data_IF_911029733214
#
_entry.id   IF_911029733214
#
_cell.length_a   1.000
_cell.length_b   1.000
_cell.length_c   1.000
_cell.angle_alpha   90.00
_cell.angle_beta   90.00
_cell.angle_gamma   90.00
#
_symmetry.space_group_name_H-M   'P 1'
#
loop_
_entity.id
_entity.type
_entity.pdbx_description
1 polymer ?
#
# COMPACT_ATOMS: atom_id res chain seq x y z
N UNK A 1 -16.67 14.42 -15.60
CA UNK A 1 -16.10 15.15 -15.61
C UNK A 1 -15.95 16.25 -16.99
N UNK A 2 -15.89 15.56 -18.18
CA UNK A 2 -16.49 16.55 -19.20
C UNK A 2 -18.00 17.47 -19.15
N UNK A 3 -18.87 16.89 -18.52
CA UNK A 3 -19.82 17.88 -18.20
C UNK A 3 -19.81 18.76 -16.73
N UNK A 4 -19.33 18.14 -16.13
CA UNK A 4 -18.99 19.12 -14.94
C UNK A 4 -18.16 20.65 -15.75
N UNK A 5 -17.04 20.28 -16.19
CA UNK A 5 -16.33 21.50 -16.76
C UNK A 5 -17.48 22.41 -18.02
N UNK A 6 -17.83 21.35 -18.60
CA UNK A 6 -19.07 22.31 -19.59
C UNK A 6 -20.09 23.24 -18.99
N UNK A 7 -20.18 23.09 -17.66
CA UNK A 7 -21.45 23.31 -17.04
C UNK A 7 -20.04 25.09 -15.52
N UNK A 8 -19.31 24.48 -15.90
CA UNK A 8 -18.29 25.48 -15.36
C UNK A 8 -17.86 26.85 -15.91
N UNK A 9 -18.87 27.92 -15.88
CA UNK A 9 -18.50 29.25 -16.33
C UNK A 9 -17.11 30.07 -16.43
N UNK A 10 -16.45 29.16 -15.38
CA UNK A 10 -14.91 30.11 -14.52
C UNK A 10 -13.35 29.32 -15.58
N UNK A 11 -13.91 28.51 -16.50
CA UNK A 11 -12.81 27.56 -17.21
C UNK A 11 -12.41 27.88 -18.53
N UNK A 12 -11.55 28.53 -18.82
CA UNK A 12 -10.83 28.57 -20.16
C UNK A 12 -10.22 27.27 -21.46
N UNK A 13 -10.55 27.15 -22.28
CA UNK A 13 -9.45 26.31 -22.89
C UNK A 13 -7.93 26.63 -22.46
N UNK A 14 -6.95 25.69 -22.58
CA UNK A 14 -5.38 26.00 -22.15
C UNK A 14 -4.90 26.37 -23.31
N UNK A 15 -4.03 27.43 -23.04
CA UNK A 15 -3.08 27.90 -24.12
C UNK A 15 -2.07 26.89 -24.46
N UNK A 16 -1.05 26.84 -25.49
CA UNK A 16 0.31 26.63 -25.38
C UNK A 16 0.80 26.83 -24.45
N UNK A 17 0.93 27.96 -23.96
CA UNK A 17 1.75 28.83 -22.90
C UNK A 17 1.37 28.28 -21.62
N UNK A 18 0.20 27.95 -21.54
CA UNK A 18 -0.50 26.91 -20.46
C UNK A 18 0.06 25.89 -20.33
N UNK A 19 0.04 24.73 -21.32
CA UNK A 19 0.71 23.58 -21.30
C UNK A 19 2.14 23.34 -21.40
N UNK A 20 2.68 24.44 -21.92
CA UNK A 20 4.32 24.74 -21.68
C UNK A 20 4.66 24.95 -20.20
N UNK A 21 4.00 25.79 -18.97
CA UNK A 21 4.21 26.25 -17.98
C UNK A 21 3.81 25.11 -17.41
N UNK A 22 2.98 24.18 -17.48
CA UNK A 22 2.20 22.96 -16.83
C UNK A 22 3.25 21.88 -16.92
N UNK A 23 4.23 21.54 -17.91
CA UNK A 23 5.08 20.98 -17.92
C UNK A 23 6.96 21.19 -17.42
N UNK A 24 6.49 22.22 -17.32
CA UNK A 24 7.71 23.01 -16.53
C UNK A 24 7.57 22.93 -15.02
N UNK A 25 6.57 23.05 -14.88
CA UNK A 25 6.20 22.63 -12.98
C UNK A 25 6.26 21.06 -12.82
N UNK A 26 5.50 20.60 -13.26
CA UNK A 26 5.69 18.95 -13.64
C UNK A 26 7.18 18.68 -13.12
N UNK A 27 8.17 18.94 -13.83
CA UNK A 27 9.38 18.23 -14.01
C UNK A 27 10.36 18.91 -12.95
N UNK A 28 9.96 20.54 -12.94
CA UNK A 28 10.46 20.98 -11.34
C UNK A 28 9.81 20.44 -10.12
N UNK A 29 8.57 19.79 -10.09
CA UNK A 29 8.10 19.54 -8.99
C UNK A 29 8.50 17.60 -8.44
N UNK A 30 8.79 17.17 -9.73
CA UNK A 30 9.63 15.39 -10.03
C UNK A 30 10.52 15.81 -9.69
N UNK A 31 11.21 16.86 -9.76
CA UNK A 31 13.23 16.95 -9.31
C UNK A 31 13.11 17.08 -8.46
N UNK A 32 12.24 17.66 -7.38
CA UNK A 32 12.29 17.98 -6.04
C UNK A 32 11.73 16.48 -4.90
N UNK A 33 11.52 15.63 -5.90
CA UNK A 33 11.46 14.09 -5.19
C UNK A 33 13.03 14.00 -4.62
N UNK A 34 13.06 13.98 -3.46
CA UNK A 34 14.41 13.09 -2.89
C UNK A 34 14.51 11.78 -2.45
N UNK A 35 13.53 11.19 -2.17
CA UNK A 35 13.59 9.91 -1.91
C UNK A 35 13.14 9.20 -2.84
N UNK A 36 13.95 8.31 -3.58
CA UNK A 36 13.58 7.24 -4.81
C UNK A 36 13.31 5.65 -4.03
N UNK A 37 12.55 4.69 -4.87
CA UNK A 37 12.55 3.20 -4.42
C UNK A 37 13.28 2.77 -5.47
N UNK A 38 14.14 2.14 -5.72
CA UNK A 38 14.74 1.20 -6.76
C UNK A 38 13.84 -0.02 -7.00
N UNK A 39 13.15 0.24 -7.87
CA UNK A 39 11.92 -1.21 -8.66
C UNK A 39 11.82 -1.98 -9.41
N UNK A 40 13.13 -1.80 -10.12
CA UNK A 40 13.52 -2.50 -10.87
C UNK A 40 14.39 -4.24 -10.66
N UNK A 41 13.96 -5.25 -10.93
CA UNK A 41 13.61 -6.56 -10.73
C UNK A 41 13.45 -6.93 -9.20
N UNK A 42 12.34 -6.10 -8.76
CA UNK A 42 11.84 -5.87 -7.04
C UNK A 42 11.20 -7.27 -7.10
N UNK A 43 10.40 -8.00 -8.47
CA UNK A 43 9.97 -9.51 -7.92
C UNK A 43 11.07 -10.25 -7.76
N UNK A 44 12.13 -10.47 -8.66
CA UNK A 44 13.35 -12.00 -8.89
C UNK A 44 14.13 -11.34 -7.73
N UNK A 45 13.76 -10.03 -6.60
CA UNK A 45 14.75 -10.05 -5.18
C UNK A 45 13.64 -10.01 -4.16
N UNK A 46 12.67 -10.06 -3.95
CA UNK A 46 11.23 -10.29 -2.95
C UNK A 46 11.25 -11.56 -3.09
N UNK A 47 10.84 -11.88 -3.75
CA UNK A 47 10.41 -13.84 -3.98
C UNK A 47 11.26 -14.38 -3.04
N UNK A 48 12.43 -14.71 -3.44
CA UNK A 48 13.53 -15.77 -2.53
C UNK A 48 13.85 -15.26 -1.26
N UNK A 49 13.07 -14.09 -0.48
CA UNK A 49 13.03 -13.64 0.40
C UNK A 49 11.50 -14.31 1.63
N UNK A 50 10.70 -14.88 0.91
CA UNK A 50 9.14 -15.20 1.17
C UNK A 50 9.30 -15.98 2.69
N UNK A 51 10.11 -17.12 2.99
CA UNK A 51 9.97 -18.24 3.77
C UNK A 51 10.99 -17.57 4.74
N UNK A 52 11.87 -16.71 4.66
CA UNK A 52 13.30 -16.36 5.37
C UNK A 52 12.44 -15.46 7.12
N UNK A 53 12.12 -16.60 7.36
CA UNK A 53 11.54 -16.39 8.99
C UNK A 53 12.40 -14.68 9.65
N UNK A 54 13.42 -15.30 9.82
CA UNK A 54 14.62 -14.52 10.72
C UNK A 54 15.15 -13.00 9.96
N UNK A 55 14.92 -12.90 8.64
CA UNK A 55 14.92 -11.43 7.74
C UNK A 55 12.87 -11.01 8.21
N UNK A 56 12.12 -11.34 8.24
CA UNK A 56 10.60 -11.10 8.06
C UNK A 56 10.69 -10.51 9.98
N UNK A 57 10.94 -11.21 11.01
CA UNK A 57 10.94 -10.96 11.95
C UNK A 57 11.93 -9.80 12.44
N UNK A 58 12.99 -9.60 11.98
CA UNK A 58 13.77 -8.46 12.27
C UNK A 58 13.17 -7.22 11.32
N UNK A 59 12.72 -7.34 10.17
CA UNK A 59 11.69 -6.29 9.07
C UNK A 59 10.48 -5.60 10.49
N UNK A 60 9.71 -6.74 11.39
CA UNK A 60 8.82 -6.32 11.87
C UNK A 60 9.10 -6.10 13.32
N UNK A 61 9.89 -5.99 13.57
CA UNK A 61 10.73 -5.64 15.02
C UNK A 61 9.98 -4.43 15.44
N UNK A 62 10.51 -3.67 15.41
CA UNK A 62 9.82 -2.17 15.40
C UNK A 62 7.91 -1.93 15.43
N UNK A 63 7.72 -3.14 14.22
CA UNK A 63 6.50 -2.36 13.89
C UNK A 63 5.85 -2.62 15.43
N UNK A 64 4.03 -1.82 15.90
CA UNK A 64 3.38 -2.12 16.65
C UNK A 64 2.34 -2.50 16.62
N UNK A 65 1.90 -3.08 14.93
CA UNK A 65 0.73 -3.72 14.56
C UNK A 65 -0.52 -2.72 14.67
N UNK A 66 -0.38 -1.48 14.93
CA UNK A 66 -1.67 -0.23 15.00
C UNK A 66 -2.04 -0.27 14.11
N UNK A 67 -1.66 -0.35 12.58
CA UNK A 67 -2.73 -0.12 11.99
C UNK A 67 -2.75 1.27 10.93
N UNK A 68 -2.05 2.26 11.51
CA UNK A 68 -2.27 3.60 11.32
C UNK A 68 -2.17 4.03 9.56
N UNK A 69 -0.99 3.44 8.62
CA UNK A 69 -0.40 3.12 7.88
C UNK A 69 -1.87 2.64 6.95
N UNK A 70 -2.73 1.72 7.12
CA UNK A 70 -3.73 1.15 6.24
C UNK A 70 -4.36 2.61 6.17
N UNK A 71 -4.79 2.99 7.21
CA UNK A 71 -5.76 4.14 6.87
C UNK A 71 -4.98 5.32 6.04
N UNK A 72 -3.64 5.90 6.14
CA UNK A 72 -3.61 6.51 4.97
C UNK A 72 -2.71 6.08 3.88
N UNK A 73 -2.97 5.17 3.61
CA UNK A 73 -2.01 4.66 2.16
C UNK A 73 -3.55 4.41 1.15
N UNK A 74 -3.30 5.05 -0.33
CA UNK A 74 -4.49 4.98 -1.25
C UNK A 74 -4.91 3.86 -1.53
N UNK A 75 -3.69 2.63 -1.80
CA UNK A 75 -3.78 1.61 -2.46
C UNK A 75 -4.04 0.88 -1.83
N UNK A 76 -4.73 0.99 -0.09
CA UNK A 76 -5.22 -0.16 0.72
C UNK A 76 -6.41 -0.55 0.35
N UNK A 77 -7.01 -1.38 -0.04
CA UNK A 77 -8.23 -1.91 -0.53
C UNK A 77 -8.66 -3.05 0.33
N UNK A 78 -8.44 -3.18 1.33
CA UNK A 78 -8.65 -4.75 2.13
C UNK A 78 -10.03 -4.37 2.53
N UNK A 79 -11.05 -5.51 2.49
CA UNK A 79 -12.27 -4.92 3.25
C UNK A 79 -12.70 -6.81 4.01
N UNK A 80 -13.72 -6.30 4.66
CA UNK A 80 -14.49 -7.99 5.32
C UNK A 80 -15.79 -7.65 5.44
N UNK A 81 -16.15 -9.12 5.13
CA UNK A 81 -17.82 -9.09 4.70
C UNK A 81 -18.26 -9.62 6.49
N UNK A 82 -19.30 -9.10 7.01
CA UNK A 82 -19.83 -9.20 8.13
C UNK A 82 -21.55 -9.60 7.63
N UNK A 83 -21.97 -10.54 7.92
CA UNK A 83 -23.22 -10.94 8.45
C UNK A 83 -23.38 -10.87 9.88
N UNK A 84 -24.74 -9.86 9.81
CA UNK A 84 -25.07 -9.35 11.00
C UNK A 84 -27.31 -9.68 11.26
N UNK A 85 -27.38 -10.30 12.41
CA UNK A 85 -28.99 -10.33 12.75
C UNK A 85 -29.30 -9.61 13.46
N UNK A 86 -30.14 -8.68 12.43
CA UNK A 86 -30.67 -7.68 13.75
C UNK A 86 -32.47 -7.54 13.42
N UNK A 87 -33.04 -7.73 14.74
CA UNK A 87 -34.60 -8.14 14.72
C UNK A 87 -35.20 -9.06 13.58
N UNK A 88 -34.80 -10.12 13.68
CA UNK A 88 -34.57 -11.16 12.77
C UNK A 88 -35.15 -10.96 11.19
N UNK A 89 -33.91 -9.80 10.86
CA UNK A 89 -33.73 -9.58 9.20
C UNK A 89 -31.95 -9.77 9.59
N UNK A 90 -31.37 -10.25 8.35
CA UNK A 90 -30.08 -10.47 8.35
C UNK A 90 -29.82 -9.36 7.07
N UNK A 91 -28.73 -8.79 7.49
CA UNK A 91 -28.05 -7.92 6.86
C UNK A 91 -26.62 -8.39 6.48
N UNK A 92 -26.20 -8.27 5.08
CA UNK A 92 -25.03 -8.42 4.70
C UNK A 92 -24.29 -6.95 4.45
N UNK A 93 -23.09 -6.94 5.14
CA UNK A 93 -22.40 -5.42 4.72
C UNK A 93 -21.02 -5.53 4.01
N UNK A 94 -20.14 -4.74 3.68
CA UNK A 94 -18.75 -4.91 3.37
C UNK A 94 -18.35 -3.80 4.43
N UNK A 95 -17.24 -3.82 5.44
CA UNK A 95 -16.64 -3.10 5.62
C UNK A 95 -14.86 -2.91 5.40
N UNK A 96 -14.79 -1.83 5.98
CA UNK A 96 -13.55 -1.64 5.77
C UNK A 96 -12.48 -2.20 6.80
N UNK A 97 -10.95 -3.18 6.18
CA UNK A 97 -10.23 -4.10 7.14
C UNK A 97 -9.19 -3.86 6.71
N UNK A 98 -8.15 -4.68 7.39
CA UNK A 98 -6.41 -4.31 6.83
C UNK A 98 -5.96 -6.07 7.32
N UNK A 99 -5.27 -6.82 6.15
CA UNK A 99 -4.00 -7.14 5.89
C UNK A 99 -3.35 -7.12 7.13
N UNK A 100 -3.51 -6.24 8.14
CA UNK A 100 -2.34 -6.31 9.06
C UNK A 100 -2.73 -6.11 10.51
N UNK A 101 -3.90 -6.96 10.70
CA UNK A 101 -4.97 -7.01 11.79
C UNK A 101 -4.64 -8.61 12.00
N UNK A 102 -4.77 -8.84 13.46
CA UNK A 102 -4.62 -10.28 13.60
C UNK A 102 -5.59 -11.53 12.79
N UNK A 103 -7.35 -10.54 12.89
CA UNK A 103 -8.31 -11.55 12.83
C UNK A 103 -8.31 -11.63 11.55
N UNK A 104 -7.96 -10.73 10.40
CA UNK A 104 -7.91 -10.92 8.79
C UNK A 104 -7.75 -12.26 8.15
N UNK A 105 -8.83 -12.95 7.89
CA UNK A 105 -8.37 -13.92 7.32
C UNK A 105 -8.11 -14.98 8.26
N UNK A 106 -8.55 -14.78 9.51
CA UNK A 106 -8.57 -15.96 10.45
C UNK A 106 -10.20 -16.82 10.55
N UNK A 107 -9.48 -18.24 9.88
CA UNK A 107 -10.78 -19.13 9.67
C UNK A 107 -11.04 -19.74 10.66
N UNK A 108 -11.52 -20.41 11.01
CA UNK A 108 -12.66 -21.09 12.19
C UNK A 108 -11.22 -22.11 13.28
N UNK A 109 -10.57 -22.64 12.46
CA UNK A 109 -9.43 -24.04 12.62
C UNK A 109 -8.19 -23.10 12.96
N UNK A 110 -7.80 -21.93 11.64
CA UNK A 110 -6.63 -21.64 11.59
C UNK A 110 -6.17 -20.51 11.12
N UNK A 111 -5.21 -19.44 11.65
CA UNK A 111 -4.72 -18.76 10.68
C UNK A 111 -3.39 -18.29 10.21
N UNK A 112 -3.71 -18.41 8.71
CA UNK A 112 -2.34 -18.22 7.91
C UNK A 112 -1.09 -16.95 8.27
N UNK A 113 -1.60 -16.14 8.75
CA UNK A 113 -0.79 -15.34 9.45
C UNK A 113 -0.79 -14.44 10.77
N UNK A 114 -1.01 -15.60 11.55
CA UNK A 114 -0.81 -15.42 13.31
C UNK A 114 0.21 -14.61 13.63
N UNK A 115 2.00 -14.73 13.25
CA UNK A 115 2.48 -14.02 13.25
C UNK A 115 2.33 -12.64 13.23
N UNK A 116 3.24 -11.40 14.00
CA UNK A 116 3.43 -10.37 13.37
C UNK A 116 4.35 -10.20 11.92
N UNK A 117 5.01 -11.28 12.02
CA UNK A 117 6.04 -11.10 11.06
C UNK A 117 5.32 -11.45 9.49
N UNK A 118 4.71 -12.47 9.68
CA UNK A 118 3.87 -12.44 8.32
C UNK A 118 3.02 -11.93 8.06
N UNK A 119 2.25 -10.79 8.80
CA UNK A 119 1.18 -10.00 8.53
C UNK A 119 2.72 -8.63 7.83
N UNK A 120 3.45 -8.01 8.45
CA UNK A 120 4.50 -7.16 8.11
C UNK A 120 5.23 -7.71 6.30
N UNK A 121 5.38 -9.21 6.36
CA UNK A 121 5.62 -9.54 4.91
C UNK A 121 4.30 -9.13 4.01
N UNK A 122 3.30 -9.60 4.21
CA UNK A 122 1.69 -10.01 3.42
C UNK A 122 1.76 -8.24 2.87
N UNK A 123 2.22 -7.24 4.16
CA UNK A 123 2.14 -5.85 3.53
C UNK A 123 2.60 -5.47 2.34
N UNK A 124 3.86 -5.46 2.47
CA UNK A 124 5.50 -5.88 1.67
C UNK A 124 4.71 -6.42 -0.05
N UNK A 125 5.02 -7.66 0.05
CA UNK A 125 4.45 -8.74 -0.72
C UNK A 125 3.09 -8.12 -1.71
N UNK A 126 1.95 -7.62 -1.11
CA UNK A 126 0.56 -6.87 -1.41
C UNK A 126 0.88 -5.97 -2.26
N UNK A 127 2.03 -5.29 -1.87
CA UNK A 127 2.49 -3.91 -2.47
C UNK A 127 3.46 -4.50 -3.62
N UNK A 128 4.78 -5.21 -3.82
CA UNK A 128 5.35 -5.06 -4.82
C UNK A 128 5.36 -6.61 -5.72
N UNK A 129 4.27 -7.29 -5.06
CA UNK A 129 4.61 -8.87 -5.94
C UNK A 129 3.28 -9.02 -5.87
N UNK A 130 2.73 -8.94 -5.51
CA UNK A 130 1.06 -10.20 -5.67
C UNK A 130 0.09 -8.97 -6.37
N UNK A 131 0.00 -7.46 -5.90
CA UNK A 131 -0.71 -6.70 -6.81
C UNK A 131 -0.27 -6.36 -7.99
N UNK A 132 1.46 -6.11 -8.32
CA UNK A 132 1.81 -6.05 -9.76
C UNK A 132 1.67 -7.89 -10.35
N UNK A 133 1.54 -8.41 -10.09
CA UNK A 133 0.80 -9.85 -10.57
C UNK A 133 -0.42 -10.03 -10.70
N UNK A 134 -1.24 -9.16 -10.63
CA UNK A 134 -2.89 -9.25 -10.62
C UNK A 134 -3.27 -7.53 -11.88
N UNK A 135 -1.99 -6.55 -11.45
CA UNK A 135 -2.56 -5.64 -12.31
C UNK A 135 -1.71 -4.61 -12.75
N UNK A 136 -0.38 -5.47 -12.87
CA UNK A 136 0.97 -4.99 -13.78
C UNK A 136 1.37 -4.10 -13.35
N UNK A 137 0.69 -3.54 -11.59
CA UNK A 137 1.81 -1.81 -11.54
C UNK A 137 2.07 -2.07 -9.79
N UNK A 138 3.07 -1.26 -9.41
CA UNK A 138 3.30 -1.66 -8.11
C UNK A 138 2.16 -0.75 -6.97
N UNK A 139 1.69 -1.07 -6.09
CA UNK A 139 0.76 -0.44 -5.56
C UNK A 139 1.70 0.58 -4.26
N UNK A 140 3.04 0.57 -4.20
CA UNK A 140 3.51 1.55 -3.17
C UNK A 140 4.20 2.62 -4.28
N UNK A 141 3.22 4.36 -4.02
CA UNK A 141 3.50 5.19 -4.44
C UNK A 141 5.18 5.81 -4.31
N UNK A 142 5.38 5.18 -3.31
CA UNK A 142 6.41 5.72 -2.58
C UNK A 142 6.15 7.75 -1.70
N UNK A 143 4.99 7.74 -1.56
CA UNK A 143 4.79 9.16 -0.82
C UNK A 143 4.80 9.32 0.63
N UNK A 144 5.19 8.21 0.99
CA UNK A 144 5.61 8.47 2.52
C UNK A 144 4.63 8.63 3.78
N UNK A 145 3.32 8.74 3.60
CA UNK A 145 2.46 9.24 4.25
C UNK A 145 2.54 8.36 5.48
N UNK A 146 2.67 6.63 5.12
CA UNK A 146 2.53 5.54 6.44
C UNK A 146 3.62 5.42 6.74
N UNK A 147 4.84 6.16 6.31
CA UNK A 147 5.87 6.28 7.34
C UNK A 147 6.18 7.69 8.47
N UNK A 148 5.49 8.65 8.09
CA UNK A 148 5.72 10.24 8.24
C UNK A 148 4.46 10.35 10.09
N UNK A 149 3.52 9.00 9.77
CA UNK A 149 2.93 8.78 10.73
C UNK A 149 3.11 7.78 11.55
N UNK A 150 3.92 6.91 11.55
CA UNK A 150 4.32 5.57 11.98
C UNK A 150 4.96 5.96 13.48
N UNK A 151 4.52 5.72 15.00
CA UNK A 151 4.27 6.05 15.94
C UNK A 151 6.55 5.71 16.35
N UNK A 152 6.57 4.71 15.48
CA UNK A 152 8.01 4.39 15.52
C UNK A 152 9.15 3.98 13.95
N UNK A 153 8.70 5.28 13.64
CA UNK A 153 9.08 5.50 12.04
C UNK A 153 9.65 4.03 11.00
N UNK A 154 8.45 3.13 11.36
CA UNK A 154 8.44 1.82 10.29
C UNK A 154 7.95 2.25 8.95
N UNK A 155 9.66 1.58 8.30
CA UNK A 155 9.61 2.57 6.75
C UNK A 155 9.83 0.92 5.92
N UNK A 156 8.35 1.25 4.52
CA UNK A 156 8.59 0.06 4.13
C UNK A 156 9.41 -0.37 3.03
N UNK A 157 10.75 1.11 2.60
CA UNK A 157 11.44 1.13 1.27
C UNK A 157 12.47 0.18 2.30
N UNK A 158 12.85 0.19 3.37
CA UNK A 158 13.79 -0.18 3.96
C UNK A 158 13.60 -2.07 3.96
N UNK A 159 12.37 -2.49 3.99
CA UNK A 159 12.18 -4.00 3.88
C UNK A 159 12.42 -4.14 2.31
N UNK A 160 12.95 -3.49 1.43
CA UNK A 160 13.39 -3.76 0.20
C UNK A 160 15.34 -3.99 0.18
N UNK A 161 15.69 -2.59 0.93
CA UNK A 161 17.00 -1.90 0.59
C UNK A 161 17.98 -3.39 1.06
N UNK A 162 17.51 -4.36 2.35
CA UNK A 162 18.14 -5.40 3.19
C UNK A 162 18.11 -7.04 2.57
N UNK A 163 16.95 -7.29 1.58
CA UNK A 163 16.97 -8.01 0.96
C UNK A 163 17.72 -9.42 0.91
N UNK A 164 17.47 -10.57 1.72
CA UNK A 164 18.61 -11.52 1.68
C UNK A 164 19.05 -11.37 0.18
N UNK A 165 20.59 -12.15 -0.56
CA UNK A 165 20.86 -12.51 -1.57
C UNK A 165 20.13 -13.92 -1.61
N UNK A 166 20.16 -14.05 -3.15
CA UNK A 166 19.55 -15.46 -3.63
C UNK A 166 20.62 -16.56 -3.51
N UNK A 167 20.19 -17.34 -2.16
CA UNK A 167 20.57 -18.65 -2.36
C UNK A 167 20.63 -19.37 -3.45
#
# INVERSE_FOLDING_TARGET
>A
GKDLIATASRVEEATEADEAKAKEVKEASYNKVARKIETEDIKEKLLPAFDNQDYWERVAAKCLSCGICTFLCPTCFCFDISDELVKNQGERFRCWDSCAFSIYTKMPVENPREEKWRRVRQRVYHKYEFYPMNFGVIACTGCGRCIRQCPVNWDITQALDNLPAKI
#
